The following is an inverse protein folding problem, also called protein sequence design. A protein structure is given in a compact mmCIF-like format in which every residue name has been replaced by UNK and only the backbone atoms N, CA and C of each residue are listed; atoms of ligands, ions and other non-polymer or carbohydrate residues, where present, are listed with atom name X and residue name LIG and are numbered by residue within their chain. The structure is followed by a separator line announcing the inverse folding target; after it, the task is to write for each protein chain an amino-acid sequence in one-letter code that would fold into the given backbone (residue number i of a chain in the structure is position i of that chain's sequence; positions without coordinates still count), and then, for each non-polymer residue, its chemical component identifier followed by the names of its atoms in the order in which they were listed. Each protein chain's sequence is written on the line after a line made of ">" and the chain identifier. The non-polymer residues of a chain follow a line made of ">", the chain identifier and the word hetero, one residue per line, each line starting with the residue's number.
data_IF_687073033169
#
_entry.id   IF_687073033169
#
_cell.length_a   1.000
_cell.length_b   1.000
_cell.length_c   1.000
_cell.angle_alpha   90.00
_cell.angle_beta   90.00
_cell.angle_gamma   90.00
#
_symmetry.space_group_name_H-M   'P 1'
#
loop_
_entity.id
_entity.type
_entity.pdbx_description
1 polymer ?
#
# COMPACT_ATOMS: atom_id res chain seq x y z
N UNK A 1 -30.11 3.09 -48.16
CA UNK A 1 -29.65 2.20 -47.15
C UNK A 1 -30.56 0.94 -46.86
N UNK A 2 -29.86 -0.23 -46.83
CA UNK A 2 -30.51 -1.92 -46.89
C UNK A 2 -30.89 -1.71 -45.68
N UNK A 3 -31.62 -1.70 -45.23
CA UNK A 3 -32.29 -2.31 -43.61
C UNK A 3 -31.38 -3.27 -43.32
N UNK A 4 -31.11 -3.43 -42.07
CA UNK A 4 -30.23 -5.01 -41.68
C UNK A 4 -31.72 -5.59 -41.16
N UNK A 5 -31.07 -7.31 -41.90
CA UNK A 5 -32.63 -8.16 -41.35
C UNK A 5 -32.38 -8.06 -39.75
N UNK A 6 -33.40 -8.92 -38.87
CA UNK A 6 -33.79 -8.64 -37.33
C UNK A 6 -32.39 -9.38 -36.96
N UNK A 7 -32.47 -10.72 -37.77
CA UNK A 7 -31.31 -11.62 -37.74
C UNK A 7 -29.95 -11.19 -37.57
N UNK A 8 -29.83 -10.21 -37.94
CA UNK A 8 -28.14 -9.53 -38.52
C UNK A 8 -27.84 -8.51 -37.42
N UNK A 9 -29.53 -8.07 -37.13
CA UNK A 9 -29.03 -6.72 -35.92
C UNK A 9 -28.73 -7.52 -34.35
N UNK A 10 -29.20 -8.98 -34.08
CA UNK A 10 -29.54 -9.57 -33.23
C UNK A 10 -27.66 -10.54 -33.12
N UNK A 11 -27.45 -10.37 -34.31
CA UNK A 11 -26.07 -11.28 -34.05
C UNK A 11 -24.94 -10.14 -33.98
N UNK A 12 -25.12 -8.83 -34.79
CA UNK A 12 -24.49 -7.83 -34.31
C UNK A 12 -24.42 -7.58 -32.65
N UNK A 13 -25.58 -7.62 -32.04
CA UNK A 13 -25.68 -7.29 -30.57
C UNK A 13 -25.05 -8.25 -30.00
N UNK A 14 -24.78 -9.23 -30.39
CA UNK A 14 -24.27 -10.33 -29.42
C UNK A 14 -23.01 -10.23 -29.34
N UNK A 15 -22.29 -10.05 -30.47
CA UNK A 15 -21.08 -9.93 -31.44
C UNK A 15 -20.29 -8.81 -30.20
N UNK A 16 -21.10 -8.03 -30.22
CA UNK A 16 -20.41 -6.42 -29.63
C UNK A 16 -20.47 -6.70 -28.02
N UNK A 17 -21.19 -7.50 -27.72
CA UNK A 17 -21.71 -7.66 -25.99
C UNK A 17 -20.33 -8.34 -26.05
N UNK A 18 -20.04 -9.58 -26.77
CA UNK A 18 -18.87 -10.31 -26.03
C UNK A 18 -17.74 -10.11 -26.00
N UNK A 19 -17.04 -8.73 -27.34
CA UNK A 19 -16.25 -7.92 -27.56
C UNK A 19 -16.50 -7.49 -26.17
N UNK A 20 -17.43 -6.30 -26.01
CA UNK A 20 -17.27 -5.94 -24.53
C UNK A 20 -16.68 -6.34 -23.54
N UNK A 21 -17.68 -7.93 -23.29
CA UNK A 21 -17.28 -8.18 -21.88
C UNK A 21 -16.09 -9.00 -21.86
N UNK A 22 -15.38 -9.27 -23.12
CA UNK A 22 -13.92 -9.25 -23.08
C UNK A 22 -13.02 -8.56 -22.63
N UNK A 23 -13.19 -7.46 -23.33
CA UNK A 23 -12.43 -5.68 -23.03
C UNK A 23 -12.61 -5.89 -21.81
N UNK A 24 -13.61 -5.67 -20.71
CA UNK A 24 -13.90 -5.82 -19.44
C UNK A 24 -13.34 -6.89 -18.58
N UNK A 25 -13.42 -7.89 -18.67
CA UNK A 25 -12.67 -8.59 -18.27
C UNK A 25 -10.97 -8.69 -18.53
N UNK A 26 -10.52 -8.44 -19.20
CA UNK A 26 -9.18 -7.91 -19.50
C UNK A 26 -8.51 -6.96 -18.73
N UNK A 27 -9.11 -6.06 -18.21
CA UNK A 27 -9.12 -4.80 -17.77
C UNK A 27 -9.57 -5.33 -16.34
N UNK A 28 -10.27 -5.71 -16.15
CA UNK A 28 -10.06 -5.92 -14.84
C UNK A 28 -9.17 -7.28 -14.23
N UNK A 29 -8.42 -8.04 -15.29
CA UNK A 29 -7.48 -9.04 -14.97
C UNK A 29 -6.19 -7.79 -14.67
N UNK A 30 -6.27 -7.55 -15.14
CA UNK A 30 -4.96 -5.94 -15.75
C UNK A 30 -4.99 -5.32 -13.89
N UNK A 31 -5.41 -5.32 -13.44
CA UNK A 31 -5.94 -4.42 -12.34
C UNK A 31 -5.96 -5.94 -11.58
N UNK A 32 -6.50 -6.59 -11.61
CA UNK A 32 -6.00 -7.28 -10.59
C UNK A 32 -4.95 -7.90 -10.01
N UNK A 33 -3.89 -8.10 -11.30
CA UNK A 33 -2.51 -8.37 -11.40
C UNK A 33 -1.74 -7.78 -10.63
N UNK A 34 -1.85 -6.52 -10.99
CA UNK A 34 -1.43 -5.24 -10.49
C UNK A 34 -1.30 -4.75 -9.36
N UNK A 35 -3.31 -4.51 -8.70
CA UNK A 35 -3.10 -5.29 -6.97
C UNK A 35 -2.44 -6.07 -6.37
N UNK A 36 -1.93 -7.72 -6.94
CA UNK A 36 -1.60 -8.49 -6.40
C UNK A 36 -0.11 -8.07 -6.37
N UNK A 37 0.27 -7.69 -7.15
CA UNK A 37 1.81 -6.90 -7.17
C UNK A 37 2.39 -5.97 -6.58
N UNK A 38 1.27 -5.20 -6.49
CA UNK A 38 1.14 -3.85 -5.69
C UNK A 38 1.40 -4.19 -4.62
N UNK A 39 0.50 -5.30 -3.65
CA UNK A 39 0.69 -5.81 -2.22
C UNK A 39 2.23 -6.30 -1.97
N UNK A 40 2.89 -7.30 -2.81
CA UNK A 40 4.21 -7.90 -2.65
C UNK A 40 4.84 -7.09 -2.54
N UNK A 41 5.19 -6.11 -3.54
CA UNK A 41 6.04 -4.79 -3.83
C UNK A 41 6.29 -4.13 -2.01
N UNK A 42 4.71 -3.37 -1.60
CA UNK A 42 5.00 -2.99 -0.24
C UNK A 42 5.18 -3.58 0.56
N UNK A 43 4.75 -5.07 0.81
CA UNK A 43 5.27 -5.81 1.97
C UNK A 43 6.54 -5.56 1.88
N UNK A 44 7.19 -5.93 0.62
CA UNK A 44 8.67 -5.85 0.63
C UNK A 44 9.04 -4.88 1.20
N UNK A 45 8.92 -3.44 0.28
CA UNK A 45 9.17 -1.88 0.89
C UNK A 45 9.24 -2.02 2.37
N UNK A 46 8.05 -2.14 3.24
CA UNK A 46 8.02 -2.01 4.49
C UNK A 46 8.44 -3.00 5.52
N UNK A 47 9.05 -4.10 5.15
CA UNK A 47 9.72 -4.87 5.94
C UNK A 47 10.79 -4.39 6.60
N UNK A 48 11.76 -3.41 5.85
CA UNK A 48 13.09 -3.25 6.95
C UNK A 48 12.10 -1.81 8.10
N UNK A 49 11.00 -1.19 7.85
CA UNK A 49 11.26 -0.10 8.24
C UNK A 49 9.97 -1.34 9.45
N UNK A 50 9.30 -1.73 9.45
CA UNK A 50 8.66 -3.04 10.64
C UNK A 50 9.90 -3.58 11.07
N UNK A 51 11.22 -4.47 10.87
CA UNK A 51 12.14 -4.16 11.78
C UNK A 51 12.90 -3.37 12.85
N UNK A 52 12.96 -2.12 11.88
CA UNK A 52 13.41 -0.51 12.75
C UNK A 52 12.48 -0.85 13.60
N UNK A 53 11.44 -0.64 13.27
CA UNK A 53 10.16 0.00 14.09
C UNK A 53 9.86 -0.73 15.67
N UNK A 54 10.15 -2.42 15.48
CA UNK A 54 10.02 -3.25 16.40
C UNK A 54 11.34 -3.03 17.16
N UNK A 55 12.25 -3.19 16.50
CA UNK A 55 13.54 -2.78 17.24
C UNK A 55 14.02 -1.78 17.97
N UNK A 56 13.52 -0.45 17.67
CA UNK A 56 12.85 0.60 18.59
C UNK A 56 12.82 0.83 19.78
N UNK A 57 11.20 0.39 19.53
CA UNK A 57 10.51 -0.15 20.68
C UNK A 57 11.21 -0.65 21.68
N UNK A 58 11.66 -2.15 21.58
CA UNK A 58 12.33 -3.47 22.03
C UNK A 58 13.53 -2.35 22.84
N UNK A 59 14.26 -1.22 22.10
CA UNK A 59 15.29 -0.56 22.90
C UNK A 59 14.69 0.35 23.74
N UNK A 60 13.90 0.87 23.71
CA UNK A 60 13.74 2.20 24.10
C UNK A 60 13.06 2.17 25.86
N UNK A 61 13.50 2.81 26.37
CA UNK A 61 13.66 2.35 27.67
C UNK A 61 12.43 3.30 28.22
N UNK A 62 11.82 4.42 27.48
CA UNK A 62 10.67 5.08 28.01
C UNK A 62 8.98 4.10 28.07
N UNK A 63 9.08 3.55 26.64
CA UNK A 63 8.71 2.01 26.03
C UNK A 63 8.50 1.18 27.18
N UNK A 64 9.73 0.68 27.54
CA UNK A 64 9.93 -0.64 28.36
C UNK A 64 10.05 -0.46 29.82
N UNK A 65 10.03 0.58 30.25
CA UNK A 65 9.62 1.23 31.59
C UNK A 65 7.59 0.87 31.56
N UNK A 66 7.38 1.72 30.84
CA UNK A 66 5.86 1.30 30.80
C UNK A 66 5.24 0.10 30.64
N UNK A 67 5.37 -0.50 29.75
CA UNK A 67 4.94 -1.45 29.09
C UNK A 67 5.42 -3.53 29.29
N UNK A 68 6.87 -3.06 30.20
CA UNK A 68 7.81 -3.87 30.20
C UNK A 68 8.41 -4.62 29.00
N UNK A 69 9.03 -5.74 29.05
CA UNK A 69 8.87 -6.86 27.75
C UNK A 69 7.48 -7.41 27.40
N UNK A 70 7.75 -7.20 25.85
CA UNK A 70 6.42 -7.24 25.57
C UNK A 70 6.59 -8.27 24.03
N UNK A 71 5.88 -9.08 23.33
CA UNK A 71 6.10 -9.61 21.90
C UNK A 71 4.94 -8.49 21.38
N UNK A 72 6.35 -7.84 20.14
CA UNK A 72 5.43 -6.73 19.02
C UNK A 72 4.90 -7.48 17.88
N UNK A 73 4.01 -7.01 17.37
CA UNK A 73 3.52 -7.32 16.32
C UNK A 73 3.23 -6.09 14.95
N UNK A 74 3.56 -5.94 14.37
CA UNK A 74 3.09 -5.21 13.40
C UNK A 74 1.78 -5.48 13.10
N UNK A 75 0.82 -4.05 13.09
CA UNK A 75 -0.54 -4.09 12.72
C UNK A 75 -0.77 -3.29 11.64
N UNK A 76 -0.73 -2.48 11.30
CA UNK A 76 -0.99 -1.21 10.25
C UNK A 76 0.17 -0.16 9.78
N UNK A 77 -0.15 0.19 8.97
CA UNK A 77 0.83 0.95 7.92
C UNK A 77 0.18 2.37 7.74
N UNK A 78 0.84 3.38 7.56
CA UNK A 78 -0.14 4.94 7.54
C UNK A 78 1.14 6.14 6.76
N UNK A 79 0.91 5.92 5.22
CA UNK A 79 1.96 6.73 4.91
C UNK A 79 1.34 7.68 3.64
N UNK A 80 2.41 8.65 3.40
CA UNK A 80 1.86 9.30 2.73
C UNK A 80 2.92 9.86 1.40
N UNK A 81 2.61 10.07 0.37
CA UNK A 81 3.57 10.47 -0.87
C UNK A 81 4.23 11.84 -0.87
N UNK A 82 5.22 12.12 -1.46
CA UNK A 82 5.22 13.65 -1.91
C UNK A 82 4.38 14.14 -2.73
N UNK A 83 4.38 13.59 -3.66
CA UNK A 83 3.49 13.90 -5.33
C UNK A 83 2.78 12.35 -5.80
N UNK A 84 1.87 12.06 -4.82
CA UNK A 84 0.89 11.20 -5.05
C UNK A 84 0.52 11.18 -6.86
N UNK A 85 0.30 12.23 -7.61
CA UNK A 85 -0.07 12.43 -8.95
C UNK A 85 1.04 11.32 -9.85
N UNK A 86 2.39 11.47 -9.20
CA UNK A 86 3.49 10.65 -10.03
C UNK A 86 3.37 9.08 -9.52
N UNK A 87 2.35 8.38 -8.85
CA UNK A 87 1.66 7.69 -8.73
C UNK A 87 0.83 7.02 -9.75
N UNK A 88 1.66 6.46 -10.84
CA UNK A 88 0.23 5.69 -11.38
C UNK A 88 -0.75 4.29 -10.93
N UNK A 89 -1.72 4.59 -11.15
CA UNK A 89 -3.22 3.81 -10.23
C UNK A 89 -3.42 2.89 -11.88
N UNK A 90 -3.53 1.55 -11.28
CA UNK A 90 -4.03 0.38 -12.56
C UNK A 90 -5.23 1.14 -13.48
N UNK A 91 -5.35 0.99 -14.38
CA UNK A 91 -4.99 -0.15 -14.77
C UNK A 91 -3.67 0.05 -15.68
N UNK A 92 -3.27 1.46 -15.95
CA UNK A 92 -2.09 1.75 -16.18
C UNK A 92 -0.50 2.38 -15.32
N UNK A 93 -0.60 1.73 -14.28
CA UNK A 93 0.70 1.55 -13.36
C UNK A 93 0.00 0.60 -12.32
N UNK A 94 1.14 0.67 -11.35
CA UNK A 94 0.87 -0.60 -10.32
C UNK A 94 0.14 0.30 -8.79
N UNK A 95 0.40 1.27 -8.87
CA UNK A 95 -0.52 1.93 -7.77
C UNK A 95 0.38 2.22 -6.42
N UNK A 96 2.41 2.25 -6.97
CA UNK A 96 3.21 1.97 -6.04
C UNK A 96 4.17 2.57 -6.54
N UNK A 97 5.49 3.13 -6.44
CA UNK A 97 6.57 2.99 -6.68
C UNK A 97 7.05 1.56 -7.03
N UNK A 98 8.22 1.67 -8.21
CA UNK A 98 8.57 0.80 -8.67
C UNK A 98 9.81 -0.28 -8.16
N UNK A 99 10.15 0.15 -7.17
CA UNK A 99 11.55 0.13 -6.43
C UNK A 99 11.21 0.75 -4.92
N UNK A 100 12.34 -0.26 -3.86
CA UNK A 100 12.44 0.40 -2.66
C UNK A 100 13.25 2.05 -2.60
N UNK A 101 13.83 1.89 -3.50
CA UNK A 101 14.69 3.36 -3.49
C UNK A 101 14.12 4.61 -3.97
N UNK A 102 12.68 4.30 -5.19
CA UNK A 102 11.73 5.54 -5.66
C UNK A 102 10.89 5.45 -4.14
N UNK A 103 10.08 4.18 -4.09
CA UNK A 103 9.51 4.36 -2.35
C UNK A 103 9.89 5.38 -1.59
N UNK A 104 11.19 4.83 -0.97
CA UNK A 104 11.77 5.76 0.18
C UNK A 104 11.86 7.51 -0.10
N UNK A 105 12.34 7.43 -1.74
CA UNK A 105 12.04 9.25 -2.07
C UNK A 105 11.18 9.81 -2.18
N UNK A 106 9.83 8.94 -2.12
CA UNK A 106 8.95 9.51 -2.84
C UNK A 106 7.72 9.45 -1.34
N UNK A 107 8.14 9.32 -0.10
CA UNK A 107 7.69 9.32 0.94
C UNK A 107 7.67 10.37 1.27
N UNK A 108 6.64 11.06 1.85
CA UNK A 108 6.39 11.99 2.79
C UNK A 108 6.85 12.00 4.17
N UNK A 109 6.14 10.79 4.76
CA UNK A 109 5.98 9.97 6.33
C UNK A 109 5.82 8.84 6.00
N UNK A 110 5.91 8.16 7.22
CA UNK A 110 5.45 6.57 7.27
C UNK A 110 4.80 6.61 8.71
N UNK A 111 4.24 5.65 9.30
CA UNK A 111 3.72 5.73 10.68
C UNK A 111 3.08 4.14 10.62
N UNK A 112 3.93 3.24 11.46
CA UNK A 112 4.19 2.16 11.85
C UNK A 112 3.19 2.09 13.03
N UNK A 113 1.89 1.27 12.98
CA UNK A 113 1.13 0.51 14.26
C UNK A 113 1.69 -0.75 14.64
N UNK A 114 2.42 -0.90 15.51
CA UNK A 114 2.63 -2.13 16.86
C UNK A 114 2.04 -2.19 17.72
N UNK A 115 1.37 -3.60 17.18
CA UNK A 115 0.06 -3.97 18.73
C UNK A 115 1.20 -4.86 19.42
N UNK A 116 0.93 -4.87 20.98
CA UNK A 116 1.57 -5.34 22.27
C UNK A 116 0.46 -5.90 23.22
N UNK A 117 0.11 -6.69 23.70
CA UNK A 117 -0.45 -7.45 25.05
C UNK A 117 -1.77 -6.87 24.91
N UNK A 118 -2.59 -7.93 23.40
CA UNK A 118 -3.74 -7.93 23.27
C UNK A 118 -4.17 -6.73 22.00
N UNK A 119 -5.34 -5.42 23.04
CA UNK A 119 -5.81 -4.65 22.03
C UNK A 119 -5.14 -3.29 22.28
N UNK A 120 -3.88 -3.25 22.50
CA UNK A 120 -3.16 -2.36 22.88
C UNK A 120 -2.16 -1.96 21.68
N UNK A 121 -1.53 -0.75 20.89
CA UNK A 121 -1.02 -0.37 20.32
C UNK A 121 -0.21 0.98 20.20
N UNK A 122 0.97 1.48 19.56
CA UNK A 122 1.36 2.43 19.79
C UNK A 122 1.87 2.50 18.20
N UNK A 123 1.74 3.85 18.01
CA UNK A 123 2.55 4.24 16.24
C UNK A 123 3.76 4.93 16.13
N UNK A 124 4.83 3.89 15.94
CA UNK A 124 6.05 4.45 15.71
C UNK A 124 6.27 5.05 14.44
N UNK A 125 6.65 6.57 14.45
CA UNK A 125 6.68 7.53 13.16
C UNK A 125 7.81 7.53 13.00
N UNK A 126 7.75 7.66 11.38
CA UNK A 126 9.23 8.03 10.33
C UNK A 126 8.98 9.20 9.92
N UNK A 127 9.93 9.96 9.63
CA UNK A 127 10.14 11.34 9.24
C UNK A 127 11.45 12.00 8.49
N UNK A 128 10.64 12.28 7.28
CA UNK A 128 11.90 12.86 6.51
C UNK A 128 13.34 13.65 6.79
N UNK A 129 14.75 13.58 6.71
CA UNK A 129 15.64 14.57 7.40
C UNK A 129 15.92 14.88 5.98
N UNK A 130 16.90 15.85 6.49
CA UNK A 130 17.34 17.23 5.15
C UNK A 130 18.14 16.16 4.26
N UNK A 131 18.51 15.39 4.71
CA UNK A 131 19.23 14.59 3.69
C UNK A 131 18.52 13.34 2.32
N UNK A 132 16.96 13.42 3.05
CA UNK A 132 15.72 12.15 2.31
C UNK A 132 16.05 10.95 2.73
N UNK A 133 16.37 10.83 3.92
CA UNK A 133 16.69 9.50 4.37
C UNK A 133 15.17 9.48 5.52
N UNK A 134 14.24 8.12 5.41
CA UNK A 134 13.42 7.83 7.06
C UNK A 134 13.71 7.34 8.12
N UNK A 135 13.79 8.71 9.32
CA UNK A 135 14.02 8.29 10.32
C UNK A 135 13.31 8.47 11.63
N UNK A 136 13.43 7.81 12.36
CA UNK A 136 12.43 7.29 13.41
C UNK A 136 12.71 8.60 14.12
N UNK A 137 11.41 9.12 14.30
CA UNK A 137 10.70 10.57 15.54
C UNK A 137 10.62 10.33 16.82
N UNK A 138 10.21 9.36 17.37
CA UNK A 138 9.71 8.82 18.05
C UNK A 138 8.29 7.86 18.38
N UNK A 139 7.73 7.95 19.41
CA UNK A 139 6.24 6.73 19.61
C UNK A 139 5.09 7.55 19.84
N UNK A 140 3.72 6.97 19.90
CA UNK A 140 2.61 7.38 20.60
C UNK A 140 1.91 6.72 20.89
N UNK A 141 0.64 7.07 22.11
CA UNK A 141 -0.11 5.58 22.17
C UNK A 141 -0.94 5.72 20.62
N UNK A 142 -1.51 4.52 19.86
CA UNK A 142 -2.53 4.26 18.92
C UNK A 142 -3.96 5.10 19.20
N UNK A 143 -4.11 4.62 20.85
CA UNK A 143 -5.80 4.87 21.27
C UNK A 143 -5.97 6.40 21.27
N UNK A 144 -4.96 7.31 21.59
CA UNK A 144 -5.12 8.68 21.77
C UNK A 144 -6.12 9.71 20.99
#
# INVERSE_FOLDING_TARGET
>A
MTALSKKTRITLLIVAGAILLTALLAVWGVIMVNTLTRHRLMNSYLAPYSERATAYLAENEAFTEIYGEVTLHVKSYTYSYLDSAKIARPPFGLGCPATAEEFEAELAYLTISVRFSGIRSVNVRFEKTPDGSLEITGWENADE
#
